data_IF_977690254917
#
_entry.id   IF_977690254917
#
_cell.length_a   1.000
_cell.length_b   1.000
_cell.length_c   1.000
_cell.angle_alpha   90.00
_cell.angle_beta   90.00
_cell.angle_gamma   90.00
#
_symmetry.space_group_name_H-M   'P 1'
#
loop_
_entity.id
_entity.type
_entity.pdbx_description
1 polymer ?
#
# COMPACT_ATOMS: atom_id res chain seq x y z
N UNK A 1 14.18 2.10 -20.54
CA UNK A 1 13.37 1.38 -19.65
C UNK A 1 12.25 1.79 -20.81
N UNK A 2 11.87 1.11 -21.61
CA UNK A 2 10.42 1.50 -22.90
C UNK A 2 8.93 1.71 -21.73
N UNK A 3 7.92 2.28 -22.03
CA UNK A 3 7.16 3.01 -21.18
C UNK A 3 6.49 1.37 -22.02
N UNK A 4 5.83 1.34 -20.85
CA UNK A 4 5.06 -0.04 -20.81
C UNK A 4 3.44 0.29 -20.98
N UNK A 5 3.11 -0.10 -22.70
CA UNK A 5 1.17 0.01 -22.59
C UNK A 5 0.57 -0.14 -21.63
N UNK A 6 -0.44 0.78 -21.68
CA UNK A 6 -1.33 0.62 -20.53
C UNK A 6 -2.29 -0.45 -20.33
N UNK A 7 -2.51 -1.25 -21.98
CA UNK A 7 -3.18 -2.53 -21.80
C UNK A 7 -2.40 -3.48 -21.11
N UNK A 8 -0.89 -3.63 -21.44
CA UNK A 8 0.02 -4.38 -20.38
C UNK A 8 0.00 -3.99 -19.02
N UNK A 9 -0.20 -2.60 -18.79
CA UNK A 9 -0.50 -2.78 -17.02
C UNK A 9 -1.46 -3.22 -16.70
N UNK A 10 -2.79 -3.02 -17.03
CA UNK A 10 -4.00 -3.22 -17.06
C UNK A 10 -3.81 -5.44 -16.80
N UNK A 11 -3.49 -5.98 -18.29
CA UNK A 11 -3.10 -7.48 -17.70
C UNK A 11 -2.55 -7.59 -16.83
N UNK A 12 -1.62 -7.16 -16.30
CA UNK A 12 -0.48 -7.09 -15.13
C UNK A 12 -1.22 -7.24 -14.09
N UNK A 13 -2.16 -6.34 -13.92
CA UNK A 13 -3.13 -6.21 -12.48
C UNK A 13 -4.27 -6.91 -12.88
N UNK A 14 -4.84 -8.10 -13.56
CA UNK A 14 -5.67 -8.62 -13.59
C UNK A 14 -5.30 -10.20 -13.23
N UNK A 15 -3.81 -10.29 -14.14
CA UNK A 15 -2.89 -11.63 -14.12
C UNK A 15 -2.53 -12.01 -12.74
N UNK A 16 -2.34 -10.38 -11.83
CA UNK A 16 -2.03 -10.78 -10.21
C UNK A 16 -3.04 -10.75 -9.42
N UNK A 17 -4.20 -10.41 -9.62
CA UNK A 17 -5.48 -10.90 -8.91
C UNK A 17 -4.65 -11.88 -8.04
N UNK A 18 -5.68 -11.72 -6.79
CA UNK A 18 -4.97 -12.58 -5.47
C UNK A 18 -4.30 -12.85 -4.61
N UNK A 19 -3.28 -11.67 -5.54
CA UNK A 19 -2.03 -11.34 -4.31
C UNK A 19 -1.31 -12.62 -3.81
N UNK A 20 -1.57 -12.50 -2.81
CA UNK A 20 -0.58 -13.35 -1.65
C UNK A 20 -1.09 -14.80 -2.36
N UNK A 21 -1.68 -15.04 -2.97
CA UNK A 21 -2.02 -16.56 -3.24
C UNK A 21 -1.64 -16.66 -4.91
N UNK A 22 -1.30 -15.81 -5.39
CA UNK A 22 -0.48 -15.55 -6.77
C UNK A 22 0.67 -15.58 -6.70
N UNK A 23 1.71 -16.83 -7.33
CA UNK A 23 2.86 -16.29 -7.82
C UNK A 23 3.32 -15.70 -8.55
N UNK A 24 2.58 -15.38 -9.54
CA UNK A 24 2.78 -14.06 -10.75
C UNK A 24 3.02 -12.85 -9.90
N UNK A 25 2.08 -12.48 -8.71
CA UNK A 25 2.15 -11.02 -8.69
C UNK A 25 3.70 -10.90 -7.50
N UNK A 26 4.17 -12.21 -6.44
CA UNK A 26 5.55 -12.07 -6.57
C UNK A 26 6.61 -11.44 -7.20
N UNK A 27 6.57 -12.34 -8.84
CA UNK A 27 7.22 -11.75 -9.74
C UNK A 27 7.27 -10.37 -10.33
N UNK A 28 5.56 -10.16 -10.51
CA UNK A 28 6.12 -8.80 -10.71
C UNK A 28 6.33 -7.06 -9.85
N UNK A 29 6.13 -7.98 -8.16
CA UNK A 29 6.49 -7.19 -8.08
C UNK A 29 7.84 -6.94 -7.68
N UNK A 30 8.84 -8.14 -7.98
CA UNK A 30 10.52 -7.72 -7.99
C UNK A 30 10.78 -6.40 -8.56
N UNK A 31 12.12 -6.20 -8.18
CA UNK A 31 12.42 -4.81 -8.46
C UNK A 31 11.74 -4.02 -8.89
N UNK A 32 10.76 -3.72 -7.73
CA UNK A 32 9.67 -2.24 -7.93
C UNK A 32 9.45 -2.47 -6.46
N UNK A 33 9.96 -1.06 -5.59
CA UNK A 33 9.11 -0.64 -4.74
C UNK A 33 8.05 -0.29 -4.57
N UNK A 34 7.47 -1.01 -3.56
CA UNK A 34 5.75 -1.46 -3.00
C UNK A 34 5.43 -0.43 -2.07
N UNK A 35 4.03 0.35 -2.09
CA UNK A 35 3.48 1.12 -1.19
C UNK A 35 3.75 0.57 0.20
N UNK A 36 3.67 -0.52 0.86
CA UNK A 36 3.99 -1.21 2.03
C UNK A 36 5.38 -0.83 2.32
N UNK A 37 6.41 -0.98 1.44
CA UNK A 37 8.12 -0.74 2.20
C UNK A 37 8.05 1.05 1.27
N UNK A 38 7.09 1.81 1.09
CA UNK A 38 7.80 3.03 1.33
C UNK A 38 8.18 3.94 2.04
N UNK A 39 7.42 3.83 3.16
CA UNK A 39 7.68 4.30 4.50
C UNK A 39 8.96 4.69 5.09
N UNK A 40 9.63 2.78 5.38
CA UNK A 40 10.69 2.58 5.71
C UNK A 40 12.27 2.87 4.78
N UNK A 41 11.52 2.74 3.34
CA UNK A 41 12.35 3.66 1.87
C UNK A 41 12.90 4.95 2.16
N UNK A 42 11.93 5.64 2.41
CA UNK A 42 11.52 7.21 2.37
C UNK A 42 11.98 7.77 3.59
N UNK A 43 12.39 6.76 4.60
CA UNK A 43 12.63 6.88 6.04
C UNK A 43 14.21 6.86 6.61
N UNK A 44 14.69 6.40 5.64
CA UNK A 44 15.69 5.46 5.86
C UNK A 44 17.10 6.64 6.04
N UNK A 45 18.01 6.34 6.72
CA UNK A 45 19.21 7.26 6.78
C UNK A 45 19.73 7.82 5.30
N UNK A 46 19.93 6.56 4.67
CA UNK A 46 20.91 7.14 3.21
C UNK A 46 20.21 8.25 2.21
N UNK A 47 18.86 7.61 2.08
CA UNK A 47 17.95 8.71 1.25
C UNK A 47 18.02 10.40 1.70
N UNK A 48 17.78 10.77 3.09
CA UNK A 48 18.09 11.20 4.24
C UNK A 48 19.25 12.12 4.19
N UNK A 49 20.64 11.96 3.51
CA UNK A 49 21.76 12.13 3.66
C UNK A 49 22.58 11.66 5.25
N UNK A 50 21.67 11.18 5.56
CA UNK A 50 22.71 10.46 7.04
C UNK A 50 23.43 9.53 7.29
N UNK A 51 23.60 8.71 6.15
CA UNK A 51 24.33 7.96 5.55
C UNK A 51 25.01 7.85 4.50
N UNK A 52 26.30 7.44 3.71
CA UNK A 52 26.58 7.14 2.41
C UNK A 52 26.09 5.08 2.32
N UNK A 53 25.85 4.56 2.92
CA UNK A 53 25.13 3.23 3.17
C UNK A 53 24.35 2.92 2.85
N UNK A 54 24.20 2.16 1.70
CA UNK A 54 22.29 1.58 0.86
C UNK A 54 22.21 0.34 2.42
N UNK A 55 21.21 0.48 2.63
CA UNK A 55 20.56 -0.31 3.40
C UNK A 55 20.34 -1.62 3.13
N UNK A 56 21.12 -2.75 3.02
CA UNK A 56 20.91 -3.72 2.26
C UNK A 56 19.33 -4.85 2.50
N UNK A 57 19.59 -4.29 3.62
CA UNK A 57 17.48 -5.46 4.07
C UNK A 57 16.62 -4.50 3.27
N UNK A 58 16.88 -3.70 2.86
CA UNK A 58 15.51 -2.42 1.99
C UNK A 58 16.19 -2.68 0.77
N UNK A 59 17.63 -3.00 0.44
CA UNK A 59 17.40 -3.46 -1.35
C UNK A 59 17.11 -5.01 -1.53
N UNK A 60 17.20 -5.60 -0.43
CA UNK A 60 16.44 -7.23 -0.77
C UNK A 60 15.64 -7.06 -0.52
N UNK A 61 14.60 -6.10 0.16
CA UNK A 61 12.88 -6.23 0.08
C UNK A 61 12.29 -5.56 -0.90
N UNK A 62 12.98 -5.13 -2.27
CA UNK A 62 12.83 -5.06 -3.18
C UNK A 62 12.86 -5.43 -4.47
N UNK A 63 14.37 -5.90 -4.52
CA UNK A 63 14.87 -7.26 -5.16
C UNK A 63 14.79 -8.82 -4.94
N UNK A 64 13.99 -8.94 -4.16
CA UNK A 64 13.59 -10.66 -3.84
C UNK A 64 12.83 -11.07 -3.89
N UNK A 65 11.94 -12.02 -4.08
CA UNK A 65 10.44 -12.05 -4.07
C UNK A 65 10.06 -12.38 -2.23
N UNK A 66 9.33 -11.77 -1.61
CA UNK A 66 9.39 -11.99 -0.17
C UNK A 66 9.84 -13.36 0.45
N UNK A 67 9.94 -13.34 2.09
CA UNK A 67 10.47 -14.37 3.03
C UNK A 67 8.92 -15.23 3.00
N UNK A 68 8.85 -16.60 3.25
CA UNK A 68 7.81 -17.31 3.85
C UNK A 68 7.49 -17.01 4.99
N UNK A 69 7.93 -16.41 5.69
CA UNK A 69 7.82 -16.00 7.47
C UNK A 69 6.52 -15.31 7.24
N UNK A 70 5.63 -16.31 8.41
CA UNK A 70 4.13 -16.01 8.89
C UNK A 70 4.18 -16.11 10.17
N UNK A 71 4.25 -14.80 10.36
CA UNK A 71 3.99 -14.17 11.87
C UNK A 71 2.73 -14.35 12.56
N UNK A 72 2.10 -14.26 13.80
CA UNK A 72 0.99 -14.58 14.18
C UNK A 72 -0.09 -13.30 14.20
N UNK A 73 0.94 -12.19 13.97
CA UNK A 73 -0.04 -10.86 13.70
C UNK A 73 -0.21 -10.96 12.23
N UNK A 74 0.44 -11.13 10.92
CA UNK A 74 0.19 -11.78 9.97
C UNK A 74 -0.62 -12.84 9.41
N UNK A 75 -0.86 -13.50 10.21
CA UNK A 75 -2.04 -14.60 9.65
C UNK A 75 -3.40 -14.44 10.77
N UNK A 76 -3.80 -13.29 11.77
CA UNK A 76 -4.51 -13.03 12.50
C UNK A 76 -5.12 -11.68 11.38
N UNK A 77 -4.12 -11.14 10.73
CA UNK A 77 -4.62 -10.18 9.04
C UNK A 77 -5.27 -10.68 8.01
N UNK A 78 -4.62 -12.00 7.49
CA UNK A 78 -5.43 -12.71 6.55
C UNK A 78 -6.34 -13.51 6.91
N UNK A 79 -6.72 -14.08 8.30
CA UNK A 79 -7.91 -14.53 8.93
C UNK A 79 -9.42 -13.44 8.44
N UNK A 80 -9.02 -12.22 9.41
CA UNK A 80 -9.76 -11.29 9.53
C UNK A 80 -9.95 -10.39 8.23
N UNK A 81 -9.62 -10.12 7.35
CA UNK A 81 -9.44 -9.23 6.48
C UNK A 81 -11.11 -9.27 5.27
N UNK A 82 -11.51 -10.44 5.62
CA UNK A 82 -12.55 -10.91 4.26
C UNK A 82 -13.88 -10.21 5.12
N UNK A 83 -13.73 -10.54 6.74
CA UNK A 83 -14.66 -10.43 7.62
C UNK A 83 -14.45 -8.69 7.79
N UNK A 84 -13.80 -7.86 7.97
CA UNK A 84 -14.15 -6.44 7.64
C UNK A 84 -14.15 -6.25 6.64
N UNK A 85 -13.50 -6.62 5.24
CA UNK A 85 -13.98 -6.16 3.90
C UNK A 85 -15.39 -6.06 3.67
N UNK A 86 -16.17 -6.87 4.30
CA UNK A 86 -17.78 -7.21 3.90
C UNK A 86 -18.46 -6.28 4.84
N UNK A 87 -17.64 -6.40 6.32
CA UNK A 87 -18.63 -5.24 7.22
C UNK A 87 -18.09 -3.72 6.62
N UNK A 88 -17.39 -3.78 6.23
CA UNK A 88 -16.61 -2.08 5.37
C UNK A 88 -18.15 -1.68 4.48
N UNK A 89 -18.00 -3.24 3.39
CA UNK A 89 -19.13 -2.69 2.32
C UNK A 89 -20.70 -2.31 3.33
N UNK A 90 -20.78 -3.55 3.72
CA UNK A 90 -22.04 -2.84 4.40
C UNK A 90 -22.42 -1.48 4.94
N UNK A 91 -21.58 -0.83 6.02
CA UNK A 91 -20.82 0.23 6.86
C UNK A 91 -20.64 1.32 5.61
N UNK A 92 -20.40 1.36 4.51
CA UNK A 92 -20.27 2.41 3.51
C UNK A 92 -21.58 2.26 2.85
N UNK A 93 -22.03 0.82 2.08
CA UNK A 93 -23.38 1.36 1.20
C UNK A 93 -24.63 1.65 2.34
N UNK A 94 -24.54 1.80 3.91
CA UNK A 94 -25.34 2.01 4.09
C UNK A 94 -25.19 4.27 4.30
N UNK A 95 -24.44 4.17 4.51
CA UNK A 95 -23.64 5.36 4.49
C UNK A 95 -23.56 6.81 3.54
N UNK A 96 -23.88 5.35 2.28
CA UNK A 96 -24.02 6.44 0.97
C UNK A 96 -25.40 6.61 0.24
N UNK A 97 -26.09 5.85 1.29
CA UNK A 97 -27.47 5.42 0.68
C UNK A 97 -27.47 4.58 -0.77
N UNK A 98 -26.25 3.80 -1.20
CA UNK A 98 -26.39 3.12 -2.52
C UNK A 98 -25.31 2.27 -1.80
N UNK A 99 -25.45 1.19 -3.31
CA UNK A 99 -24.77 -0.18 -3.19
C UNK A 99 -23.57 0.00 -3.21
N UNK A 100 -22.35 -0.48 -2.84
CA UNK A 100 -20.88 -0.08 -2.93
C UNK A 100 -20.68 -1.63 -2.79
N UNK A 101 -19.72 -1.77 -3.89
CA UNK A 101 -18.94 -3.28 -4.42
C UNK A 101 -17.02 -2.63 -3.93
N UNK A 102 -16.37 -3.68 -3.00
CA UNK A 102 -15.36 -4.07 -3.08
C UNK A 102 -14.59 -5.08 -3.92
N UNK A 103 -13.81 -4.81 -4.88
CA UNK A 103 -13.20 -5.66 -6.14
C UNK A 103 -12.44 -5.88 -5.73
N UNK A 104 -12.05 -7.40 -5.98
CA UNK A 104 -10.92 -7.83 -5.46
C UNK A 104 -9.47 -7.16 -6.65
N UNK A 105 -8.42 -6.77 -6.35
CA UNK A 105 -7.57 -6.51 -7.20
C UNK A 105 -6.18 -7.08 -7.06
N UNK A 106 -4.83 -7.28 -7.95
CA UNK A 106 -3.60 -7.31 -8.55
C UNK A 106 -2.88 -6.03 -7.97
N UNK A 107 -1.41 -6.29 -8.65
CA UNK A 107 -0.65 -5.06 -8.80
C UNK A 107 -0.84 -4.03 -9.72
N UNK A 108 -0.96 -2.94 -9.36
CA UNK A 108 -1.06 -1.66 -10.04
C UNK A 108 1.18 -1.32 -10.19
N UNK A 109 0.94 -1.06 -11.37
CA UNK A 109 2.62 -0.49 -11.51
C UNK A 109 2.09 1.41 -11.94
N UNK A 110 3.04 1.79 -11.31
CA UNK A 110 2.78 2.76 -12.09
C UNK A 110 3.01 3.56 -13.59
N UNK A 111 2.61 4.18 -13.99
CA UNK A 111 2.35 4.59 -16.01
C UNK A 111 3.59 4.93 -16.05
N UNK A 112 4.12 6.22 -15.62
CA UNK A 112 5.13 6.46 -15.98
C UNK A 112 6.32 6.32 -15.12
N UNK A 113 6.34 5.28 -13.57
CA UNK A 113 7.39 4.99 -12.77
C UNK A 113 6.92 3.86 -12.43
N UNK A 114 7.56 3.14 -13.62
CA UNK A 114 7.52 1.82 -13.57
C UNK A 114 8.27 0.76 -12.34
N UNK A 115 9.15 1.44 -11.84
CA UNK A 115 9.75 1.35 -10.46
C UNK A 115 8.74 1.39 -9.24
N UNK A 116 7.91 1.71 -9.60
CA UNK A 116 6.46 1.84 -8.24
C UNK A 116 5.44 1.29 -8.07
N UNK A 117 5.22 0.19 -7.66
CA UNK A 117 3.84 -0.66 -7.74
C UNK A 117 2.97 -0.67 -5.54
N UNK A 118 1.60 -0.96 -6.62
CA UNK A 118 1.03 -1.17 -5.44
C UNK A 118 0.14 -2.20 -5.53
N UNK A 119 -0.74 -2.82 -4.33
CA UNK A 119 -1.92 -3.77 -4.58
C UNK A 119 -2.82 -2.80 -2.72
N UNK A 120 -3.72 -2.23 -3.45
CA UNK A 120 -4.52 -2.18 -2.28
C UNK A 120 -4.90 -3.42 -1.65
N UNK A 121 -5.97 -3.30 -0.82
CA UNK A 121 -7.19 -4.66 -0.02
C UNK A 121 -7.91 -4.45 -0.92
N UNK A 122 -8.47 -3.59 -1.79
CA UNK A 122 -9.59 -3.69 -2.88
C UNK A 122 -9.72 -2.34 -3.51
N UNK A 123 -10.60 -2.53 -4.70
CA UNK A 123 -11.13 -1.37 -5.40
C UNK A 123 -12.29 -1.14 -4.98
N UNK A 124 -13.25 0.23 -4.73
CA UNK A 124 -13.77 0.73 -3.86
C UNK A 124 -14.91 1.21 -5.61
N UNK A 125 -16.13 0.21 -5.58
CA UNK A 125 -17.12 1.04 -6.78
C UNK A 125 -18.41 1.28 -6.46
N UNK A 126 -18.82 2.30 -7.47
CA UNK A 126 -20.73 1.71 -7.19
C UNK A 126 -20.82 0.93 -7.84
N UNK A 127 -22.16 0.02 -7.14
CA UNK A 127 -22.70 -1.40 -7.78
C UNK A 127 -23.58 -0.91 -8.89
N UNK A 128 -24.05 0.21 -9.51
CA UNK A 128 -25.55 0.38 -9.94
C UNK A 128 -24.38 1.07 -11.42
N UNK A 129 -23.14 1.81 -11.57
CA UNK A 129 -22.89 3.01 -11.90
C UNK A 129 -21.42 2.14 -12.57
N UNK A 130 -20.87 1.19 -11.91
CA UNK A 130 -19.26 1.07 -12.14
C UNK A 130 -18.67 2.24 -11.58
N UNK A 131 -18.64 2.91 -11.26
CA UNK A 131 -17.86 4.41 -10.99
C UNK A 131 -16.86 3.77 -9.80
N UNK A 132 -15.03 3.85 -10.39
CA UNK A 132 -14.21 3.93 -9.07
C UNK A 132 -14.71 5.09 -7.76
N UNK A 133 -14.80 4.53 -7.04
CA UNK A 133 -15.30 5.80 -5.82
C UNK A 133 -13.80 6.04 -4.85
N UNK A 134 -13.03 4.70 -4.76
CA UNK A 134 -11.52 4.99 -4.45
C UNK A 134 -11.13 3.21 -4.38
N UNK A 135 -9.87 3.42 -3.52
CA UNK A 135 -9.04 2.76 -3.02
C UNK A 135 -9.52 1.91 -1.44
N UNK A 136 -9.36 0.43 -1.26
CA UNK A 136 -9.61 0.37 0.15
C UNK A 136 -8.42 -0.13 1.02
N UNK A 137 -8.01 0.07 2.20
CA UNK A 137 -6.38 -0.56 2.76
C UNK A 137 -7.38 -0.55 4.42
N UNK A 138 -6.99 -1.94 4.98
CA UNK A 138 -7.67 -2.83 5.73
C UNK A 138 -6.64 -3.08 6.58
N UNK A 139 -6.48 -2.97 7.82
CA UNK A 139 -5.68 -3.48 8.83
C UNK A 139 -6.07 -3.88 10.28
N UNK A 140 -6.00 -5.47 10.49
CA UNK A 140 -6.78 -5.99 11.66
C UNK A 140 -5.37 -5.88 12.88
N UNK A 141 -5.31 -5.22 13.63
CA UNK A 141 -4.13 -4.98 14.50
C UNK A 141 -4.08 -5.86 15.57
N UNK A 142 -3.08 -7.01 15.62
CA UNK A 142 -3.18 -8.09 16.28
C UNK A 142 -2.65 -7.92 17.88
N UNK A 143 -2.12 -6.57 18.35
CA UNK A 143 -2.07 -6.13 19.78
C UNK A 143 -3.17 -5.60 19.94
N UNK A 144 -3.94 -5.02 19.23
CA UNK A 144 -5.19 -4.45 19.42
C UNK A 144 -6.38 -5.01 19.30
N UNK A 145 -6.19 -6.36 18.90
CA UNK A 145 -7.60 -6.66 18.88
C UNK A 145 -8.44 -7.23 19.59
N UNK A 146 -8.48 -7.15 20.72
CA UNK A 146 -9.86 -7.30 21.50
C UNK A 146 -10.43 -5.95 22.16
N UNK A 147 -9.42 -4.64 22.00
CA UNK A 147 -9.72 -3.44 22.42
C UNK A 147 -10.84 -3.18 21.81
N UNK A 148 -11.54 -1.93 21.81
CA UNK A 148 -12.09 -0.88 21.02
C UNK A 148 -11.17 -0.03 20.53
N UNK A 149 -11.47 0.48 19.29
CA UNK A 149 -10.36 1.61 18.44
C UNK A 149 -10.05 2.71 19.56
N UNK A 150 -11.36 3.42 20.28
CA UNK A 150 -10.94 4.29 21.30
C UNK A 150 -9.88 3.87 22.17
N UNK A 151 -10.12 2.49 22.76
CA UNK A 151 -8.71 2.13 23.70
C UNK A 151 -7.59 1.93 22.48
N UNK A 152 -7.64 1.77 21.88
CA UNK A 152 -6.59 1.34 21.08
C UNK A 152 -5.81 2.54 20.73
N UNK A 153 -6.62 3.93 20.53
CA UNK A 153 -5.94 5.44 20.43
C UNK A 153 -5.34 5.71 21.62
N UNK A 154 -5.72 5.22 22.80
CA UNK A 154 -4.29 5.66 23.76
C UNK A 154 -2.98 4.97 23.77
N UNK A 155 -2.63 3.91 22.56
CA UNK A 155 -1.48 4.06 22.38
C UNK A 155 -0.93 4.78 21.21
N UNK A 156 0.47 5.65 21.12
CA UNK A 156 1.05 6.34 20.97
C UNK A 156 1.41 5.79 19.16
N UNK A 157 1.83 4.40 19.89
CA UNK A 157 2.19 3.55 18.37
C UNK A 157 0.95 3.42 17.44
N UNK A 158 0.05 3.08 17.33
CA UNK A 158 -1.31 3.11 17.08
C UNK A 158 -1.22 3.84 15.71
N UNK A 159 -1.98 3.44 14.86
CA UNK A 159 -2.32 3.91 13.34
C UNK A 159 -2.89 5.31 13.52
N UNK A 160 -4.59 4.97 13.88
CA UNK A 160 -5.17 6.04 14.02
C UNK A 160 -5.20 7.17 15.84
N UNK A 161 -5.81 8.23 15.00
CA UNK A 161 -5.70 9.54 16.28
C UNK A 161 -7.56 9.74 16.33
N UNK A 162 -7.90 9.88 17.54
CA UNK A 162 -8.95 10.76 17.84
C UNK A 162 -9.14 11.84 17.52
N UNK A 163 -10.21 12.59 16.30
CA UNK A 163 -10.61 13.89 15.95
C UNK A 163 -11.46 14.55 17.15
N UNK A 164 -11.21 16.30 17.25
CA UNK A 164 -12.22 16.91 17.99
C UNK A 164 -13.56 16.54 17.35
N UNK A 165 -14.71 16.16 17.96
CA UNK A 165 -15.82 15.69 17.75
C UNK A 165 -16.04 14.13 17.91
N UNK A 166 -15.09 13.42 17.78
CA UNK A 166 -15.02 11.72 18.43
C UNK A 166 -15.00 11.09 17.00
N UNK A 167 -14.43 11.84 15.44
CA UNK A 167 -13.70 10.84 14.40
C UNK A 167 -12.27 10.22 14.68
N UNK A 168 -11.96 9.28 13.90
CA UNK A 168 -11.07 8.98 13.68
C UNK A 168 -10.24 9.28 12.51
N UNK A 169 -8.91 10.14 12.58
CA UNK A 169 -7.94 9.89 11.30
C UNK A 169 -6.66 9.26 11.43
N UNK A 170 -6.39 8.84 10.43
CA UNK A 170 -4.66 8.04 9.78
C UNK A 170 -3.99 9.16 10.17
N UNK A 171 -3.02 8.89 11.27
CA UNK A 171 -1.80 9.48 12.02
C UNK A 171 -1.05 9.66 10.28
N UNK A 172 -0.35 11.19 10.28
CA UNK A 172 0.14 11.40 8.96
C UNK A 172 1.55 11.34 9.15
N UNK A 173 2.03 10.54 10.08
CA UNK A 173 3.37 10.42 10.84
C UNK A 173 3.98 8.62 10.61
N UNK A 174 2.51 7.91 10.80
CA UNK A 174 2.43 6.81 10.77
C UNK A 174 2.60 6.32 9.26
N UNK A 175 3.44 4.81 8.96
CA UNK A 175 3.92 4.09 8.02
C UNK A 175 2.82 3.74 6.83
N UNK A 176 1.53 3.30 7.54
CA UNK A 176 0.53 3.28 6.95
C UNK A 176 -0.34 4.67 6.03
N UNK A 177 0.34 5.98 6.40
CA UNK A 177 -0.07 6.87 5.51
C UNK A 177 0.80 7.20 4.14
N UNK A 178 2.22 6.53 4.51
CA UNK A 178 2.71 7.11 2.94
C UNK A 178 2.54 5.48 2.50
N UNK A 179 2.41 4.93 3.06
CA UNK A 179 1.02 3.66 2.42
C UNK A 179 0.15 3.68 1.55
N UNK A 180 -0.45 4.45 1.80
CA UNK A 180 -1.76 4.78 1.30
C UNK A 180 -1.68 6.42 0.92
N UNK A 181 -0.83 6.68 0.49
CA UNK A 181 -0.24 7.91 -0.50
C UNK A 181 0.45 7.15 -1.63
N UNK A 182 1.07 6.17 -1.34
CA UNK A 182 1.80 5.50 -2.21
C UNK A 182 0.77 4.89 -3.40
N UNK A 183 -0.49 4.02 -2.92
CA UNK A 183 -1.36 3.69 -3.32
C UNK A 183 -2.34 4.35 -4.09
N UNK A 184 -2.62 5.53 -3.75
CA UNK A 184 -2.90 6.64 -4.41
C UNK A 184 -2.62 6.98 -5.65
N UNK A 185 -1.36 7.24 -5.62
CA UNK A 185 -0.26 7.99 -6.42
C UNK A 185 -0.21 6.51 -7.72
N UNK A 186 0.26 5.29 -7.69
CA UNK A 186 0.46 4.52 -8.41
C UNK A 186 -1.17 4.16 -8.87
N UNK A 187 -2.43 4.08 -8.44
CA UNK A 187 -3.61 3.97 -9.36
C UNK A 187 -4.40 5.17 -9.61
N UNK A 188 -3.76 6.55 -9.74
CA UNK A 188 -4.10 7.86 -10.15
C UNK A 188 -5.67 8.32 -9.24
N UNK A 189 -5.92 7.68 -8.43
CA UNK A 189 -6.90 7.67 -7.37
C UNK A 189 -6.82 9.07 -6.51
N UNK A 190 -7.97 9.31 -5.89
CA UNK A 190 -7.78 11.21 -5.37
C UNK A 190 -8.10 10.68 -3.55
N UNK A 191 -8.81 9.27 -3.37
CA UNK A 191 -8.75 8.80 -2.23
C UNK A 191 -8.90 7.98 -1.80
N UNK A 192 -8.58 6.99 -0.64
CA UNK A 192 -8.73 5.44 -0.03
C UNK A 192 -9.33 5.82 0.92
N UNK A 193 -10.33 5.16 1.41
CA UNK A 193 -10.42 4.17 2.56
C UNK A 193 -9.89 3.88 3.25
N UNK A 194 -9.03 4.08 4.89
CA UNK A 194 -8.59 3.32 5.53
C UNK A 194 -9.47 2.62 6.90
N UNK A 195 -9.44 1.46 6.98
CA UNK A 195 -9.98 0.35 7.65
C UNK A 195 -9.26 0.10 9.05
N UNK A 196 -9.36 -0.19 10.00
CA UNK A 196 -9.05 -0.24 10.88
C UNK A 196 -10.36 -1.49 11.72
N UNK A 197 -9.84 -2.73 11.74
CA UNK A 197 -10.83 -3.59 12.26
C UNK A 197 -10.50 -4.59 13.78
N UNK A 198 -11.10 -4.71 14.72
CA UNK A 198 -11.15 -5.16 15.89
C UNK A 198 -12.23 -5.81 15.64
N UNK A 199 -11.82 -7.02 17.02
CA UNK A 199 -13.33 -7.86 17.47
C UNK A 199 -14.24 -7.08 18.45
N UNK A 200 -13.98 -5.87 18.40
CA UNK A 200 -14.85 -5.19 19.25
C UNK A 200 -15.90 -3.95 18.04
N UNK A 201 -15.29 -3.30 16.93
CA UNK A 201 -15.37 -2.52 16.86
C UNK A 201 -14.47 -1.85 15.12
N UNK A 202 -15.47 -1.42 14.52
CA UNK A 202 -14.78 -0.59 13.02
C UNK A 202 -14.29 0.67 13.00
N UNK A 203 -13.51 1.37 12.56
CA UNK A 203 -13.12 2.47 12.05
C UNK A 203 -12.75 2.94 10.64
N UNK A 204 -13.77 3.72 9.95
CA UNK A 204 -13.63 4.15 8.33
C UNK A 204 -12.57 5.28 8.59
N UNK A 205 -12.05 5.53 7.94
CA UNK A 205 -11.41 6.83 8.08
C UNK A 205 -10.94 7.28 6.17
N UNK A 206 -11.29 8.35 5.71
CA UNK A 206 -11.22 8.86 4.57
C UNK A 206 -10.03 9.57 4.78
N UNK A 207 -8.94 9.17 3.56
CA UNK A 207 -7.22 9.25 3.06
C UNK A 207 -7.43 10.06 2.00
N UNK A 208 -7.28 11.41 1.75
CA UNK A 208 -7.29 12.01 0.44
C UNK A 208 -5.67 11.99 -0.13
N UNK A 209 -5.55 12.32 -1.34
CA UNK A 209 -4.36 11.93 -1.70
C UNK A 209 -3.64 13.91 -1.56
N UNK A 210 -2.65 13.79 -1.02
CA UNK A 210 -1.65 14.40 -0.28
C UNK A 210 -0.43 15.14 -1.54
N UNK A 211 -0.59 15.49 -2.30
CA UNK A 211 0.51 16.04 -3.30
C UNK A 211 1.84 16.33 -2.97
N UNK A 212 1.62 17.31 -2.20
CA UNK A 212 3.00 17.64 -1.00
C UNK A 212 3.94 16.64 -0.57
N UNK A 213 2.80 15.94 -0.05
CA UNK A 213 3.67 14.92 1.32
C UNK A 213 4.02 13.85 0.25
N UNK A 214 3.15 13.60 -0.67
CA UNK A 214 3.64 12.76 -1.83
C UNK A 214 4.94 12.71 -2.86
N UNK A 215 5.32 14.26 -3.28
CA UNK A 215 6.32 14.88 -3.78
C UNK A 215 7.69 14.89 -3.03
N UNK A 216 7.47 14.86 -1.91
CA UNK A 216 8.64 14.82 -0.97
C UNK A 216 8.98 13.53 -0.40
N UNK A 217 7.89 12.30 -0.92
CA UNK A 217 8.37 11.08 -0.76
C UNK A 217 8.83 10.70 -1.89
N UNK A 218 7.79 10.64 -2.76
CA UNK A 218 8.53 10.16 -4.60
C UNK A 218 9.97 10.67 -4.20
N UNK A 219 10.22 11.93 -4.32
CA UNK A 219 12.15 12.12 -4.31
C UNK A 219 12.74 11.44 -3.59
N UNK A 220 12.61 10.77 -2.25
CA UNK A 220 13.30 9.62 -1.58
C UNK A 220 13.39 8.31 -2.14
N UNK A 221 11.79 8.01 -2.47
CA UNK A 221 12.14 6.76 -3.45
C UNK A 221 12.66 6.37 -4.45
N UNK A 222 12.84 7.78 -5.45
CA UNK A 222 13.40 7.50 -6.90
C UNK A 222 14.61 7.41 -6.60
N UNK A 223 15.28 8.23 -5.39
CA UNK A 223 16.77 8.65 -4.87
C UNK A 223 17.12 6.91 -4.52
N UNK A 224 16.47 6.44 -3.69
CA UNK A 224 16.66 5.01 -3.56
C UNK A 224 16.71 4.27 -4.75
N UNK A 225 16.38 4.28 -5.50
CA UNK A 225 15.78 3.41 -7.10
C UNK A 225 16.81 3.66 -7.87
N UNK A 226 17.02 4.75 -7.92
CA UNK A 226 18.21 4.95 -9.26
C UNK A 226 20.06 4.53 -8.32
N UNK A 227 19.62 5.22 -7.14
CA UNK A 227 21.22 5.26 -6.17
C UNK A 227 21.83 3.45 -5.73
N UNK A 228 20.56 2.65 -5.44
CA UNK A 228 20.36 1.72 -4.96
C UNK A 228 20.01 0.60 -5.65
N UNK A 229 19.08 0.28 -5.90
CA UNK A 229 18.47 -0.72 -7.08
C UNK A 229 19.12 -0.63 -8.40
N UNK A 230 18.82 0.22 -9.41
CA UNK A 230 19.20 0.24 -10.46
C UNK A 230 21.11 -0.73 -10.37
N UNK A 231 21.76 0.48 -9.69
CA UNK A 231 23.40 -0.05 -9.72
C UNK A 231 22.93 -1.72 -9.67
N UNK A 232 22.02 -2.28 -8.52
CA UNK A 232 22.58 -3.15 -7.89
C UNK A 232 21.79 -4.34 -9.31
N UNK A 233 20.82 -3.77 -10.12
CA UNK A 233 20.43 -4.89 -10.60
C UNK A 233 21.02 -4.85 -12.18
N UNK A 234 21.95 -3.77 -12.42
CA UNK A 234 22.72 -4.11 -13.77
C UNK A 234 23.90 -4.29 -13.20
N UNK A 235 24.58 -4.84 -11.82
CA UNK A 235 25.77 -5.78 -11.69
C UNK A 235 25.20 -7.35 -12.09
N UNK A 236 23.82 -7.32 -11.33
CA UNK A 236 22.78 -8.93 -11.89
C UNK A 236 23.00 -9.43 -13.26
N UNK A 237 22.65 -8.20 -14.06
CA UNK A 237 22.51 -8.62 -15.67
C UNK A 237 23.04 -7.59 -16.20
N UNK A 238 24.42 -7.84 -16.92
CA UNK A 238 25.17 -6.94 -17.82
C UNK A 238 24.73 -6.27 -19.02
N UNK A 239 23.50 -6.93 -19.72
CA UNK A 239 22.87 -6.59 -20.73
C UNK A 239 22.19 -5.91 -20.71
N UNK A 240 21.69 -4.92 -19.44
CA UNK A 240 21.02 -3.66 -18.81
C UNK A 240 21.97 -2.45 -19.21
N UNK A 241 23.18 -2.58 -18.94
CA UNK A 241 24.17 -1.75 -18.89
C UNK A 241 24.47 -1.21 -20.44
N UNK A 242 23.70 -1.16 -21.09
CA UNK A 242 24.34 -1.22 -22.88
C UNK A 242 23.24 -0.37 -23.80
N UNK A 243 22.19 0.03 -23.17
CA UNK A 243 20.88 0.71 -23.39
C UNK A 243 20.90 2.31 -22.58
N UNK A 244 22.21 3.41 -22.78
CA UNK A 244 22.45 4.21 -22.48
C UNK A 244 22.75 4.47 -23.84
#
# INVERSE_FOLDING_TARGET
MGKIDQEKLAAIEVETRGQRENPEWFKQRRNRITASNAHKIANCRFVNGRSQEVPQSYLRSVVSSGSSVKTAAMTWGIEHELAAAVRYKELKSRALGREVLVQDCGLFIHPDKQWLAASPDGVVVDAQTGETLGSLEIKCPFKHRDSTIKKACEDKTFCLQREPGGAYSLKRSHAHYTQVQCQLAVLGLRRADFVVYTSRDMAITPVDFDPEFWDRTEDKLEKFYTSAVQPYLARQNPALSREE
#
